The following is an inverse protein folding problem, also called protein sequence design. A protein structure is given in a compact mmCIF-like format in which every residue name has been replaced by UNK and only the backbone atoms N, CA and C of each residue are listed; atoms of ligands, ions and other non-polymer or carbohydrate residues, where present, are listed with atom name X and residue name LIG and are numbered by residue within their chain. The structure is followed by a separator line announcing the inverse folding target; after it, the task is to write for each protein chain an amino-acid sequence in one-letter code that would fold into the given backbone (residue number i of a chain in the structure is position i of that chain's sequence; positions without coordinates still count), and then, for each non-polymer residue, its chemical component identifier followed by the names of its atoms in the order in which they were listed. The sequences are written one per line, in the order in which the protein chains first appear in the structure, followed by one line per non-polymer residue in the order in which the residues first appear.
data_IF_090017461373
#
_entry.id   IF_090017461373
#
_cell.length_a   1.000
_cell.length_b   1.000
_cell.length_c   1.000
_cell.angle_alpha   90.00
_cell.angle_beta   90.00
_cell.angle_gamma   90.00
#
_symmetry.space_group_name_H-M   'P 1'
#
loop_
_entity.id
_entity.type
_entity.pdbx_description
1 polymer ?
#
# COMPACT_ATOMS: atom_id res chain seq x y z
N UNK A 1 14.03 -17.73 -26.83
CA UNK A 1 13.34 -16.81 -25.81
C UNK A 1 14.74 -16.85 -24.78
N UNK A 2 14.97 -15.81 -24.55
CA UNK A 2 15.85 -15.69 -23.29
C UNK A 2 15.40 -15.90 -21.93
N UNK A 3 16.25 -16.17 -21.07
CA UNK A 3 15.92 -16.85 -19.92
C UNK A 3 15.35 -15.52 -19.00
N UNK A 4 16.27 -14.68 -19.41
CA UNK A 4 16.18 -13.26 -19.13
C UNK A 4 14.39 -12.76 -18.98
N UNK A 5 13.96 -13.11 -20.28
CA UNK A 5 12.14 -12.47 -20.67
C UNK A 5 11.61 -13.35 -19.58
N UNK A 6 11.87 -14.34 -19.47
CA UNK A 6 11.22 -15.05 -18.64
C UNK A 6 11.29 -14.60 -16.88
N UNK A 7 12.22 -14.99 -17.05
CA UNK A 7 12.75 -14.41 -15.11
C UNK A 7 11.82 -12.93 -14.82
N UNK A 8 12.01 -11.88 -15.63
CA UNK A 8 11.33 -10.71 -15.55
C UNK A 8 9.70 -10.67 -15.98
N UNK A 9 9.11 -11.85 -16.37
CA UNK A 9 8.06 -11.89 -16.26
C UNK A 9 7.34 -12.64 -15.21
N UNK A 10 7.98 -13.60 -14.61
CA UNK A 10 7.57 -13.78 -13.76
C UNK A 10 8.46 -13.29 -12.42
N UNK A 11 8.64 -12.25 -12.09
CA UNK A 11 8.77 -11.56 -11.38
C UNK A 11 7.77 -10.55 -11.08
N UNK A 12 7.16 -10.39 -12.39
CA UNK A 12 5.95 -8.84 -12.49
C UNK A 12 4.86 -9.89 -12.09
N UNK A 13 4.30 -10.97 -12.36
CA UNK A 13 3.13 -11.70 -12.06
C UNK A 13 3.49 -12.37 -10.35
N UNK A 14 4.61 -12.69 -10.03
CA UNK A 14 4.42 -12.59 -7.88
C UNK A 14 3.86 -11.12 -7.85
N UNK A 15 4.76 -10.30 -8.10
CA UNK A 15 4.49 -8.70 -8.15
C UNK A 15 3.02 -8.84 -7.51
N UNK A 16 2.33 -8.96 -9.10
CA UNK A 16 0.92 -8.82 -8.81
C UNK A 16 -0.15 -9.45 -8.19
N UNK A 17 0.37 -10.83 -7.76
CA UNK A 17 -0.16 -11.39 -7.22
C UNK A 17 0.21 -11.08 -5.51
N UNK A 18 1.30 -10.95 -4.67
CA UNK A 18 1.32 -10.23 -3.79
C UNK A 18 0.34 -8.85 -3.15
N UNK A 19 0.71 -8.26 -4.34
CA UNK A 19 -0.20 -6.70 -4.13
C UNK A 19 -1.64 -6.72 -3.97
N UNK A 20 -2.04 -8.25 -4.73
CA UNK A 20 -3.43 -8.44 -4.48
C UNK A 20 -3.78 -9.12 -3.52
N UNK A 21 -3.37 -9.98 -3.19
CA UNK A 21 -3.30 -10.94 -2.20
C UNK A 21 -3.43 -10.10 -0.39
N UNK A 22 -2.08 -8.98 -0.66
CA UNK A 22 -2.24 -8.07 0.45
C UNK A 22 -3.24 -7.27 0.88
N UNK A 23 -3.57 -6.94 -0.16
CA UNK A 23 -4.53 -5.77 -0.66
C UNK A 23 -6.55 -6.65 0.17
N UNK A 24 -6.50 -8.12 -0.18
CA UNK A 24 -7.38 -8.55 0.27
C UNK A 24 -7.44 -8.69 1.68
N UNK A 25 -5.97 -9.29 2.23
CA UNK A 25 -5.53 -9.57 3.68
C UNK A 25 -6.10 -8.01 4.47
N UNK A 26 -5.61 -6.90 3.86
CA UNK A 26 -6.01 -5.85 4.73
C UNK A 26 -7.15 -5.55 4.59
N UNK A 27 -8.10 -5.67 3.73
CA UNK A 27 -9.53 -4.51 3.54
C UNK A 27 -10.53 -6.24 4.67
N UNK A 28 -10.09 -7.33 4.38
CA UNK A 28 -11.39 -8.14 4.87
C UNK A 28 -10.95 -8.81 6.22
N UNK A 29 -9.57 -9.22 6.59
CA UNK A 29 -9.00 -9.57 7.52
C UNK A 29 -8.53 -8.68 8.54
N UNK A 30 -7.76 -7.79 8.46
CA UNK A 30 -6.63 -6.90 9.28
C UNK A 30 -7.53 -5.62 9.65
N UNK A 31 -8.80 -5.03 8.65
CA UNK A 31 -9.12 -4.07 8.84
C UNK A 31 -10.53 -4.29 8.08
N UNK A 32 -11.33 -5.03 8.96
CA UNK A 32 -13.21 -4.91 8.19
C UNK A 32 -13.83 -3.71 7.92
N UNK A 33 -13.35 -2.62 8.43
CA UNK A 33 -14.16 -1.58 8.45
C UNK A 33 -12.81 -0.78 7.51
N UNK A 34 -13.37 0.40 6.74
CA UNK A 34 -12.41 1.38 5.88
C UNK A 34 -12.18 2.50 7.03
N UNK A 35 -12.68 2.90 7.93
CA UNK A 35 -12.58 3.80 9.10
C UNK A 35 -11.08 3.04 10.03
N UNK A 36 -11.46 1.74 10.20
CA UNK A 36 -10.21 0.94 10.95
C UNK A 36 -9.18 0.85 10.28
N UNK A 37 -9.08 0.52 8.87
CA UNK A 37 -8.37 1.01 8.26
C UNK A 37 -7.93 2.27 8.37
N UNK A 38 -8.19 3.35 7.73
CA UNK A 38 -8.03 4.92 7.77
C UNK A 38 -7.02 5.18 9.14
N UNK A 39 -8.05 4.76 10.09
CA UNK A 39 -7.15 5.07 11.69
C UNK A 39 -5.91 4.63 11.72
N UNK A 40 -5.81 3.14 11.06
CA UNK A 40 -4.60 2.07 12.00
C UNK A 40 -3.28 3.22 10.95
N UNK A 41 -3.78 3.30 9.40
CA UNK A 41 -2.82 3.82 8.54
C UNK A 41 -2.77 5.43 9.04
N UNK A 42 -3.09 6.48 9.64
CA UNK A 42 -2.81 7.79 10.22
C UNK A 42 -2.07 7.48 11.51
N UNK A 43 -2.90 6.33 12.45
CA UNK A 43 -1.20 6.43 13.20
C UNK A 43 0.08 5.88 13.28
N UNK A 44 -0.11 4.75 12.15
CA UNK A 44 1.34 4.46 11.28
C UNK A 44 2.28 5.15 10.74
N UNK A 45 1.37 6.32 9.82
CA UNK A 45 1.98 7.44 9.27
C UNK A 45 2.50 8.69 10.14
N UNK A 46 1.54 8.81 11.31
CA UNK A 46 1.67 9.88 12.19
C UNK A 46 3.50 9.46 12.86
N UNK A 47 3.14 8.21 13.36
CA UNK A 47 4.40 7.90 14.54
C UNK A 47 5.66 7.29 13.38
N UNK A 48 5.88 6.90 12.16
CA UNK A 48 6.83 6.27 11.48
C UNK A 48 7.33 7.77 10.59
N UNK A 49 6.38 7.82 9.85
CA UNK A 49 6.46 9.16 8.73
C UNK A 49 5.76 10.62 8.66
N UNK A 50 6.42 10.97 10.29
CA UNK A 50 5.55 12.32 10.63
C UNK A 50 5.25 13.32 9.38
N UNK A 51 6.77 13.63 8.95
CA UNK A 51 6.88 14.38 7.91
C UNK A 51 6.05 14.22 6.54
N UNK A 52 6.06 13.29 5.93
CA UNK A 52 5.15 12.76 5.43
C UNK A 52 3.80 12.98 5.59
N UNK A 53 3.47 12.79 6.61
CA UNK A 53 2.01 12.73 6.98
C UNK A 53 1.58 14.27 7.10
N UNK A 54 2.41 15.04 8.42
CA UNK A 54 1.91 16.53 8.17
C UNK A 54 1.68 16.83 6.36
N UNK A 55 2.77 16.79 5.50
CA UNK A 55 2.51 17.53 4.10
C UNK A 55 1.24 16.65 3.42
N UNK A 56 0.97 15.76 3.35
CA UNK A 56 -0.51 14.63 3.53
C UNK A 56 -1.94 15.59 3.83
N UNK A 57 -1.45 16.42 5.17
CA UNK A 57 -2.55 16.78 5.75
C UNK A 57 -2.53 18.43 5.57
N UNK A 58 -1.50 18.71 5.18
CA UNK A 58 -1.28 20.23 4.46
C UNK A 58 -2.13 20.44 3.09
N UNK A 59 -2.83 21.18 3.22
CA UNK A 59 -4.40 21.25 1.97
C UNK A 59 -3.47 21.79 0.82
N UNK A 60 -2.20 22.22 0.87
CA UNK A 60 -1.52 22.95 -0.41
C UNK A 60 -1.69 22.43 -1.63
N UNK A 61 -2.04 21.12 -1.32
CA UNK A 61 -2.57 20.71 -2.96
C UNK A 61 -4.12 20.35 -3.36
N UNK A 62 -4.99 20.83 -2.69
CA UNK A 62 -6.15 21.07 -2.54
C UNK A 62 -7.11 22.26 -3.60
N UNK A 63 -5.84 22.14 -4.78
CA UNK A 63 -6.25 23.74 -5.55
C UNK A 63 -6.65 22.81 -6.80
#
# INVERSE_FOLDING_TARGET
MSESFDLAHENSFIQQMVKATEKILIETAIYPSKEEYKKAAEEYLSENQSEYYENLLDKRWAT
#
